data_IF_447959174171
#
_entry.id   IF_447959174171
#
_cell.length_a   1.000
_cell.length_b   1.000
_cell.length_c   1.000
_cell.angle_alpha   90.00
_cell.angle_beta   90.00
_cell.angle_gamma   90.00
#
_symmetry.space_group_name_H-M   'P 1'
#
loop_
_entity.id
_entity.type
_entity.pdbx_description
1 polymer ?
#
# COMPACT_ATOMS: atom_id res chain seq x y z
N UNK A 1 24.72 14.35 -43.21
CA UNK A 1 23.29 13.55 -43.70
C UNK A 1 23.86 12.16 -43.07
N UNK A 2 24.01 11.28 -42.09
CA UNK A 2 24.01 9.80 -41.62
C UNK A 2 22.72 9.74 -40.56
N UNK A 3 21.65 9.81 -41.07
CA UNK A 3 20.54 8.45 -40.28
C UNK A 3 20.78 7.43 -39.65
N UNK A 4 20.20 7.73 -38.14
CA UNK A 4 20.25 6.56 -36.95
C UNK A 4 18.65 5.89 -37.05
N UNK A 5 18.64 4.77 -37.59
CA UNK A 5 17.18 3.72 -37.73
C UNK A 5 17.35 3.26 -35.98
N UNK A 6 15.89 3.76 -35.54
CA UNK A 6 15.86 2.84 -34.42
C UNK A 6 15.76 1.42 -33.92
N UNK A 7 16.58 1.01 -33.56
CA UNK A 7 16.39 -0.28 -32.61
C UNK A 7 14.91 -0.99 -31.93
N UNK A 8 14.53 -1.57 -32.42
CA UNK A 8 13.40 -2.34 -32.07
C UNK A 8 13.36 -3.20 -31.26
N UNK A 9 13.17 -3.37 -29.71
CA UNK A 9 13.72 -4.35 -28.97
C UNK A 9 11.96 -5.47 -28.92
N UNK A 10 12.48 -6.77 -28.91
CA UNK A 10 11.50 -7.82 -29.06
C UNK A 10 10.29 -7.58 -27.69
N UNK A 11 8.95 -7.33 -27.97
CA UNK A 11 8.18 -7.97 -26.69
C UNK A 11 8.04 -8.96 -26.21
N UNK A 12 8.35 -9.29 -24.72
CA UNK A 12 7.86 -10.30 -24.16
C UNK A 12 6.20 -10.61 -24.22
N UNK A 13 5.83 -11.76 -24.80
CA UNK A 13 4.12 -11.87 -24.46
C UNK A 13 4.14 -13.15 -23.49
N UNK A 14 2.65 -12.73 -22.48
CA UNK A 14 2.26 -13.25 -21.35
C UNK A 14 1.75 -14.98 -21.92
N UNK A 15 2.62 -15.68 -22.88
CA UNK A 15 2.26 -16.84 -23.06
C UNK A 15 3.44 -17.92 -22.35
N UNK A 16 4.75 -17.11 -21.70
CA UNK A 16 5.78 -18.29 -21.68
C UNK A 16 5.77 -19.12 -20.21
N UNK A 17 4.61 -19.16 -19.15
CA UNK A 17 4.32 -19.84 -18.35
C UNK A 17 3.45 -21.02 -18.70
N UNK A 18 3.83 -21.94 -18.75
CA UNK A 18 2.85 -22.70 -18.56
C UNK A 18 3.15 -23.86 -17.69
N UNK A 19 1.97 -23.85 -16.20
CA UNK A 19 2.56 -25.10 -15.53
C UNK A 19 0.98 -25.62 -15.15
N UNK A 20 1.58 -26.89 -14.59
CA UNK A 20 0.44 -28.25 -14.95
C UNK A 20 -0.38 -28.10 -13.53
N UNK A 21 -1.93 -28.36 -14.05
CA UNK A 21 -3.10 -28.78 -12.63
C UNK A 21 -2.45 -30.08 -11.67
N UNK A 22 -2.64 -30.03 -10.45
CA UNK A 22 -2.73 -31.10 -9.48
C UNK A 22 -4.15 -31.38 -9.10
N UNK A 23 -4.51 -31.79 -8.64
CA UNK A 23 -5.86 -32.39 -7.88
C UNK A 23 -5.83 -32.27 -6.02
N UNK A 24 -6.91 -32.32 -5.92
CA UNK A 24 -7.81 -32.46 -4.43
C UNK A 24 -7.34 -33.29 -3.17
N UNK A 25 -7.05 -33.21 -2.11
CA UNK A 25 -6.94 -33.95 -1.12
C UNK A 25 -8.00 -33.42 0.01
N UNK A 26 -8.70 -33.76 0.69
CA UNK A 26 -9.82 -33.36 1.38
C UNK A 26 -9.27 -33.96 3.09
N UNK A 27 -10.25 -32.96 3.88
CA UNK A 27 -10.68 -32.70 5.51
C UNK A 27 -9.45 -33.05 6.70
N UNK A 28 -9.35 -32.48 7.90
CA UNK A 28 -10.54 -32.90 8.57
C UNK A 28 -10.47 -31.64 9.85
N UNK A 29 -11.46 -31.59 10.43
CA UNK A 29 -11.21 -30.61 11.86
C UNK A 29 -11.05 -31.44 12.86
N UNK A 30 -10.53 -30.59 14.04
CA UNK A 30 -11.22 -30.94 15.63
C UNK A 30 -11.23 -29.51 16.66
N UNK A 31 -12.60 -29.56 17.15
CA UNK A 31 -12.67 -28.57 18.00
C UNK A 31 -12.25 -29.20 19.19
N UNK A 32 -11.73 -27.68 20.48
CA UNK A 32 -11.98 -27.90 21.92
C UNK A 32 -12.07 -26.64 22.01
N UNK A 33 -13.23 -26.41 23.29
CA UNK A 33 -13.41 -25.28 24.00
C UNK A 33 -13.68 -25.90 25.49
N UNK A 34 -12.99 -24.97 26.40
CA UNK A 34 -13.93 -23.86 27.26
C UNK A 34 -12.83 -23.76 28.69
N UNK A 35 -13.16 -22.36 29.06
CA UNK A 35 -12.98 -22.23 30.52
C UNK A 35 -12.28 -21.09 30.79
N UNK A 36 -13.38 -19.90 31.22
CA UNK A 36 -13.21 -19.24 32.12
C UNK A 36 -13.98 -19.15 33.30
N UNK A 37 -14.35 -18.18 34.23
CA UNK A 37 -13.70 -17.65 35.09
C UNK A 37 -13.30 -17.20 36.45
N UNK A 38 -13.07 -15.66 36.85
CA UNK A 38 -13.80 -15.15 38.71
C UNK A 38 -12.15 -15.21 39.30
N UNK A 39 -12.01 -14.33 39.94
CA UNK A 39 -12.26 -12.82 40.84
C UNK A 39 -11.57 -12.19 41.51
N UNK A 40 -11.32 -11.26 41.55
CA UNK A 40 -11.13 -10.45 43.07
C UNK A 40 -9.43 -9.74 43.33
N UNK A 41 -9.09 -8.90 43.88
CA UNK A 41 -8.96 -7.43 44.60
C UNK A 41 -8.32 -6.71 45.23
N UNK A 42 -8.68 -5.31 45.55
CA UNK A 42 -7.59 -4.72 46.39
C UNK A 42 -6.35 -3.92 46.19
N UNK A 43 -6.20 -3.01 46.15
CA UNK A 43 -6.53 -1.79 46.78
C UNK A 43 -6.39 -0.36 46.44
N UNK A 44 -7.17 0.66 46.67
CA UNK A 44 -7.77 1.93 46.09
C UNK A 44 -6.69 2.91 47.45
N UNK A 45 -5.87 3.81 46.85
CA UNK A 45 -5.46 5.20 47.49
C UNK A 45 -4.86 6.04 46.58
N UNK A 46 -5.85 6.81 46.97
CA UNK A 46 -5.98 8.16 46.16
C UNK A 46 -4.98 9.38 46.14
N UNK A 47 -5.31 9.92 45.22
CA UNK A 47 -5.40 11.75 45.15
C UNK A 47 -4.83 12.47 43.55
N UNK A 48 -5.61 12.81 43.24
CA UNK A 48 -5.51 13.64 41.77
C UNK A 48 -4.33 14.09 41.20
N UNK A 49 -3.80 12.97 40.07
CA UNK A 49 -3.14 14.31 38.85
C UNK A 49 -4.43 13.78 37.86
N UNK A 50 -5.11 14.83 37.58
CA UNK A 50 -5.90 15.30 36.59
C UNK A 50 -5.00 16.25 35.21
N UNK A 51 -4.96 15.66 34.36
CA UNK A 51 -4.84 16.16 33.32
C UNK A 51 -3.62 16.82 32.50
N UNK A 52 -3.00 15.61 32.21
CA UNK A 52 -2.19 16.00 31.10
C UNK A 52 -1.92 14.59 30.40
N UNK A 53 -2.81 13.29 30.55
CA UNK A 53 -2.41 12.31 29.32
C UNK A 53 -2.61 13.47 28.00
N UNK A 54 -1.95 13.82 27.66
CA UNK A 54 -2.04 13.84 25.73
C UNK A 54 -2.73 12.97 24.83
N UNK A 55 -5.01 13.60 25.39
CA UNK A 55 -5.39 12.78 24.98
C UNK A 55 -4.91 12.93 23.20
N UNK A 56 -4.84 11.63 22.46
CA UNK A 56 -5.00 12.90 20.78
C UNK A 56 -5.90 13.13 20.44
N UNK A 57 -5.21 14.17 19.60
CA UNK A 57 -6.18 15.24 19.11
C UNK A 57 -7.10 14.55 18.36
N UNK A 58 -8.38 14.89 18.33
CA UNK A 58 -9.50 14.53 17.42
C UNK A 58 -8.79 14.55 16.30
N UNK A 59 -8.79 13.41 15.21
CA UNK A 59 -8.19 13.98 13.98
C UNK A 59 -9.37 14.37 12.89
N UNK A 60 -9.49 15.37 13.46
CA UNK A 60 -10.48 16.49 12.87
C UNK A 60 -9.40 17.48 11.63
N UNK A 61 -9.76 16.97 10.76
CA UNK A 61 -8.63 18.38 9.59
C UNK A 61 -10.01 18.87 8.79
N UNK A 62 -10.35 19.95 9.99
CA UNK A 62 -11.44 20.90 9.44
C UNK A 62 -11.62 21.55 8.41
N UNK A 63 -10.15 21.34 7.44
CA UNK A 63 -9.74 22.01 6.91
C UNK A 63 -8.99 21.45 5.45
N UNK A 64 -9.16 20.11 5.60
CA UNK A 64 -8.91 19.14 4.38
C UNK A 64 -9.84 19.23 2.65
N UNK A 65 -9.51 19.70 2.03
CA UNK A 65 -10.14 20.59 0.83
C UNK A 65 -10.26 19.82 -0.62
N UNK A 66 -9.21 18.58 -0.76
CA UNK A 66 -8.67 17.98 -2.15
C UNK A 66 -7.67 16.95 -1.27
N UNK A 67 -7.67 16.30 -2.81
CA UNK A 67 -6.91 15.09 -2.94
C UNK A 67 -6.39 14.97 -3.84
N UNK A 68 -4.88 14.95 -3.45
CA UNK A 68 -3.37 15.22 -4.42
C UNK A 68 -2.73 13.62 -4.69
N UNK A 69 -3.04 13.12 -5.79
CA UNK A 69 -2.61 11.75 -6.34
C UNK A 69 -0.97 11.57 -7.07
N UNK A 70 -0.47 11.13 -6.75
CA UNK A 70 1.00 10.78 -7.40
C UNK A 70 0.94 9.66 -7.64
N UNK A 71 1.41 9.00 -9.17
CA UNK A 71 1.25 7.63 -9.41
C UNK A 71 2.04 7.17 -10.94
N UNK A 72 2.12 6.39 -11.55
CA UNK A 72 2.66 6.42 -12.48
C UNK A 72 2.10 5.75 -13.98
N UNK A 73 1.91 5.96 -15.53
CA UNK A 73 1.06 5.41 -16.51
C UNK A 73 2.43 3.92 -17.01
N UNK A 74 1.64 3.46 -17.50
CA UNK A 74 2.34 1.99 -18.15
C UNK A 74 3.23 2.60 -19.30
N UNK A 75 2.39 3.38 -20.29
CA UNK A 75 3.17 4.44 -20.98
C UNK A 75 4.30 5.10 -20.86
N UNK A 76 4.91 5.53 -19.57
CA UNK A 76 6.04 5.94 -19.75
C UNK A 76 6.22 5.78 -18.14
N UNK A 77 7.51 5.30 -18.28
CA UNK A 77 8.23 5.14 -16.55
C UNK A 77 8.51 6.34 -15.57
N UNK A 78 7.42 7.32 -15.54
CA UNK A 78 7.78 8.45 -15.09
C UNK A 78 6.70 8.75 -13.92
N UNK A 79 6.86 9.67 -13.26
CA UNK A 79 5.72 10.49 -12.07
C UNK A 79 4.39 11.69 -12.64
N UNK A 80 3.59 11.12 -12.28
CA UNK A 80 2.86 12.28 -12.95
C UNK A 80 2.01 12.32 -11.49
N UNK A 81 0.93 13.48 -11.29
CA UNK A 81 0.25 14.08 -10.43
C UNK A 81 -1.06 14.27 -10.87
N UNK A 82 -2.10 14.14 -10.21
CA UNK A 82 -3.72 14.79 -10.47
C UNK A 82 -3.88 15.38 -9.27
N UNK A 83 -5.25 15.86 -9.29
CA UNK A 83 -5.72 16.89 -7.99
C UNK A 83 -7.12 16.50 -8.43
N UNK A 84 -7.93 16.20 -6.99
CA UNK A 84 -9.34 16.17 -7.32
C UNK A 84 -10.07 17.34 -7.64
N UNK A 85 -11.13 17.30 -8.34
CA UNK A 85 -11.94 18.03 -8.38
C UNK A 85 -13.22 18.07 -7.26
N UNK A 86 -13.09 19.28 -6.54
CA UNK A 86 -13.47 19.56 -5.49
C UNK A 86 -12.78 18.33 -4.73
N UNK A 87 -13.91 18.15 -3.15
CA UNK A 87 -13.50 17.27 -2.40
C UNK A 87 -13.84 15.93 -2.98
N UNK A 88 -13.95 15.59 -3.79
CA UNK A 88 -14.27 14.29 -4.33
C UNK A 88 -13.33 13.23 -4.39
N UNK A 89 -13.35 11.61 -4.15
CA UNK A 89 -12.06 11.17 -4.34
C UNK A 89 -12.25 10.49 -5.55
N UNK A 90 -13.33 10.57 -6.40
CA UNK A 90 -13.50 9.53 -7.67
C UNK A 90 -13.47 10.62 -8.83
N UNK A 91 -12.77 12.05 -8.66
CA UNK A 91 -13.03 12.89 -9.93
C UNK A 91 -11.70 13.82 -9.69
N UNK A 92 -10.52 13.33 -10.89
CA UNK A 92 -9.82 14.33 -10.85
C UNK A 92 -9.26 15.17 -12.39
N UNK A 93 -8.54 16.05 -12.53
CA UNK A 93 -7.97 17.01 -13.66
C UNK A 93 -5.89 16.35 -12.79
N UNK A 94 -5.83 16.20 -14.42
CA UNK A 94 -4.39 15.91 -14.85
C UNK A 94 -3.87 17.73 -14.22
N UNK A 95 -2.64 17.44 -13.84
CA UNK A 95 -1.95 18.78 -13.13
C UNK A 95 0.06 18.49 -14.04
N UNK A 96 0.48 19.78 -14.37
CA UNK A 96 1.58 20.14 -15.39
C UNK A 96 0.92 19.17 -16.74
N UNK A 97 -0.08 19.58 -17.28
CA UNK A 97 -0.45 19.41 -18.70
C UNK A 97 -0.28 17.95 -18.58
N UNK A 98 -0.62 17.31 -17.82
CA UNK A 98 0.06 15.56 -18.14
C UNK A 98 1.40 15.15 -18.36
N UNK A 99 2.40 15.86 -18.02
CA UNK A 99 3.77 16.01 -18.14
C UNK A 99 4.21 15.38 -16.91
N UNK A 100 4.85 14.31 -16.99
CA UNK A 100 5.76 14.12 -16.20
C UNK A 100 6.08 15.13 -14.92
N UNK A 101 6.03 14.60 -13.39
CA UNK A 101 6.41 15.56 -12.45
C UNK A 101 7.82 15.06 -11.86
N UNK A 102 8.32 14.43 -12.63
CA UNK A 102 9.89 13.44 -12.31
C UNK A 102 9.62 12.92 -12.84
N UNK A 103 10.44 12.73 -14.24
CA UNK A 103 11.44 11.87 -15.32
C UNK A 103 12.94 11.42 -14.20
N UNK A 104 13.37 10.20 -14.83
CA UNK A 104 14.43 9.56 -13.73
C UNK A 104 15.40 9.80 -15.11
N UNK A 105 16.48 10.24 -14.66
CA UNK A 105 17.25 10.63 -15.31
C UNK A 105 18.60 9.93 -15.23
N UNK A 106 18.41 8.90 -14.03
CA UNK A 106 19.76 7.58 -13.56
C UNK A 106 19.29 6.07 -13.63
N UNK A 107 20.07 5.42 -13.21
CA UNK A 107 19.94 3.66 -13.50
C UNK A 107 19.14 3.13 -14.58
N UNK A 108 17.92 2.54 -14.40
CA UNK A 108 17.45 1.76 -15.57
C UNK A 108 16.38 2.45 -16.64
N UNK A 109 16.24 3.98 -15.96
CA UNK A 109 15.54 5.27 -16.44
C UNK A 109 14.00 4.97 -16.50
N UNK A 110 13.49 4.04 -15.48
CA UNK A 110 12.72 4.23 -15.05
C UNK A 110 12.25 4.24 -13.33
N UNK A 111 11.36 4.68 -13.12
CA UNK A 111 10.50 4.93 -11.84
C UNK A 111 9.17 4.48 -12.10
N UNK A 112 8.89 3.86 -10.79
CA UNK A 112 7.07 3.61 -10.71
C UNK A 112 6.87 3.03 -9.23
N UNK A 113 5.67 3.10 -8.81
CA UNK A 113 5.16 3.09 -7.23
C UNK A 113 5.73 4.23 -5.96
N UNK A 114 5.51 5.23 -6.64
CA UNK A 114 6.36 6.80 -6.23
C UNK A 114 6.37 6.88 -4.28
N UNK A 115 7.77 6.42 -3.73
CA UNK A 115 7.78 6.54 -2.66
C UNK A 115 9.56 6.57 -2.61
N UNK A 116 9.99 8.05 -1.80
CA UNK A 116 11.23 8.18 -1.88
C UNK A 116 12.16 7.87 -0.49
N UNK A 117 12.89 7.30 -0.39
CA UNK A 117 13.67 7.08 0.47
C UNK A 117 15.45 6.92 -0.43
N UNK A 118 16.64 7.02 0.97
CA UNK A 118 17.55 6.61 0.44
C UNK A 118 17.98 5.24 0.42
N UNK A 119 18.33 4.93 -0.52
CA UNK A 119 18.97 2.90 -0.47
C UNK A 119 19.06 2.25 1.05
N UNK A 120 17.49 1.47 0.91
CA UNK A 120 17.17 0.45 1.78
C UNK A 120 17.40 -1.15 1.63
N UNK A 121 18.36 -1.46 0.73
CA UNK A 121 17.97 -3.14 1.02
C UNK A 121 20.00 -2.58 0.36
N UNK A 122 20.08 -4.57 1.22
CA UNK A 122 21.76 -4.58 0.73
C UNK A 122 21.66 -5.64 -0.65
N UNK A 123 22.91 -6.23 -1.01
CA UNK A 123 23.11 -6.90 -2.15
C UNK A 123 22.44 -8.00 -2.21
N UNK A 124 21.86 -8.75 -1.37
CA UNK A 124 21.53 -10.12 -1.71
C UNK A 124 20.04 -10.14 -1.68
N UNK A 125 19.38 -8.63 -1.68
CA UNK A 125 17.93 -8.18 -1.58
C UNK A 125 17.79 -8.24 -3.55
N UNK A 126 16.40 -8.96 -3.75
CA UNK A 126 16.11 -8.94 -5.61
C UNK A 126 15.76 -7.86 -6.25
N UNK A 127 14.89 -6.92 -4.81
CA UNK A 127 14.25 -5.99 -5.16
C UNK A 127 13.91 -5.09 -3.81
N UNK A 128 13.19 -3.88 -3.99
CA UNK A 128 12.47 -3.20 -3.01
C UNK A 128 11.44 -2.53 -3.40
N UNK A 129 10.18 -3.19 -3.75
CA UNK A 129 8.93 -2.99 -4.39
C UNK A 129 7.80 -2.38 -3.71
N UNK A 130 7.06 -1.18 -4.10
CA UNK A 130 6.06 -0.48 -3.84
C UNK A 130 6.70 -0.23 -2.02
N UNK A 131 7.32 0.45 -2.34
CA UNK A 131 7.60 0.81 -0.41
C UNK A 131 6.72 1.84 -0.23
N UNK A 132 6.36 1.69 1.09
CA UNK A 132 5.29 2.88 2.00
C UNK A 132 5.95 3.19 3.25
N UNK A 133 5.27 3.74 3.79
CA UNK A 133 6.25 4.33 5.24
C UNK A 133 4.85 4.74 6.15
N UNK A 134 4.46 4.42 7.27
CA UNK A 134 3.77 4.83 8.47
C UNK A 134 4.47 5.18 9.61
N UNK A 135 3.71 6.31 10.40
CA UNK A 135 4.07 6.69 11.80
C UNK A 135 3.88 5.52 12.64
N UNK A 136 4.73 5.01 13.54
CA UNK A 136 4.35 4.28 14.75
C UNK A 136 4.89 4.75 15.71
N UNK A 137 4.06 5.11 16.53
CA UNK A 137 3.55 6.03 18.26
C UNK A 137 4.69 5.28 19.03
N UNK A 138 4.68 4.05 19.38
CA UNK A 138 5.21 3.57 20.24
C UNK A 138 7.04 3.26 20.06
N UNK A 139 7.13 3.31 18.82
CA UNK A 139 8.66 3.58 18.30
C UNK A 139 9.06 5.03 18.01
N UNK A 140 8.28 5.77 18.21
CA UNK A 140 8.20 7.11 17.68
C UNK A 140 9.10 7.67 16.48
N UNK A 141 9.01 6.27 15.55
CA UNK A 141 9.58 6.50 14.45
C UNK A 141 8.49 6.35 13.15
N UNK A 142 8.94 6.32 11.50
CA UNK A 142 8.39 5.98 10.60
C UNK A 142 8.72 4.52 10.67
N UNK A 143 7.43 3.33 10.22
CA UNK A 143 7.96 2.30 10.04
C UNK A 143 7.79 2.14 8.49
N UNK A 144 9.19 2.06 7.56
CA UNK A 144 9.15 2.10 6.46
C UNK A 144 9.33 0.55 5.67
N UNK A 145 8.64 0.42 4.74
CA UNK A 145 8.11 -0.93 4.33
C UNK A 145 7.89 -1.46 3.10
N UNK A 146 8.58 -2.63 2.36
CA UNK A 146 8.00 -3.03 1.07
C UNK A 146 8.82 -4.81 0.74
N UNK A 147 7.96 -4.54 -0.19
CA UNK A 147 7.94 -5.86 -0.52
C UNK A 147 9.45 -6.56 -0.93
N UNK A 148 9.98 -7.71 -0.47
CA UNK A 148 11.09 -8.29 -1.58
C UNK A 148 11.52 -9.82 -1.39
N UNK A 149 12.16 -9.80 -2.13
CA UNK A 149 12.99 -11.33 -1.52
C UNK A 149 14.31 -11.51 -1.74
N UNK A 150 14.96 -12.40 -1.08
CA UNK A 150 16.52 -12.52 -0.86
C UNK A 150 17.24 -13.62 -1.70
N UNK A 151 18.36 -13.46 -2.46
CA UNK A 151 19.24 -14.55 -2.83
C UNK A 151 20.11 -15.04 -1.90
N UNK A 152 20.99 -16.23 -2.18
CA UNK A 152 22.04 -16.61 -1.10
C UNK A 152 23.01 -15.56 -1.22
N UNK A 153 23.62 -15.26 -0.24
CA UNK A 153 24.82 -13.78 0.27
C UNK A 153 25.74 -13.91 -0.86
N UNK A 154 26.09 -15.20 -0.98
CA UNK A 154 27.24 -15.18 -2.35
C UNK A 154 27.07 -15.21 -3.58
N UNK A 155 25.04 -15.13 -4.12
CA UNK A 155 24.58 -15.41 -5.34
C UNK A 155 24.56 -13.88 -5.71
N UNK A 156 25.54 -13.17 -5.58
CA UNK A 156 25.78 -11.43 -6.12
C UNK A 156 24.99 -11.37 -7.46
N UNK A 157 24.86 -11.99 -8.81
CA UNK A 157 24.44 -12.28 -9.57
C UNK A 157 22.73 -12.52 -10.41
N UNK A 158 22.58 -12.98 -8.53
CA UNK A 158 20.99 -13.42 -8.68
C UNK A 158 19.89 -14.36 -9.28
N UNK A 159 20.94 -15.10 -9.95
CA UNK A 159 20.80 -16.42 -10.88
C UNK A 159 20.10 -17.37 -10.35
N UNK A 160 20.26 -17.89 -8.94
CA UNK A 160 19.59 -18.84 -8.50
C UNK A 160 18.15 -18.81 -7.42
N UNK A 161 18.03 -19.60 -6.79
CA UNK A 161 16.67 -19.90 -6.58
C UNK A 161 16.55 -18.17 -5.48
N UNK A 162 15.59 -17.31 -5.56
CA UNK A 162 15.65 -16.53 -4.21
C UNK A 162 14.51 -16.76 -3.29
N UNK A 163 14.30 -16.85 -2.55
CA UNK A 163 13.44 -16.98 -1.35
C UNK A 163 11.63 -16.72 -1.85
N UNK A 164 10.78 -16.93 -1.34
CA UNK A 164 9.63 -16.16 -1.62
C UNK A 164 9.45 -14.56 -1.24
N UNK A 165 8.41 -14.41 -1.82
CA UNK A 165 8.07 -12.74 -1.25
C UNK A 165 7.75 -12.25 -0.16
N UNK A 166 8.54 -11.52 0.41
CA UNK A 166 7.55 -10.99 1.99
C UNK A 166 7.60 -9.53 2.51
N UNK A 167 7.36 -9.07 3.46
CA UNK A 167 7.86 -7.94 3.50
C UNK A 167 8.77 -7.95 4.36
N UNK A 168 9.44 -6.85 4.00
CA UNK A 168 10.50 -6.40 4.93
C UNK A 168 10.29 -4.60 5.83
N UNK A 169 10.72 -4.39 6.62
CA UNK A 169 10.52 -3.29 6.99
C UNK A 169 12.11 -2.46 7.90
N UNK A 170 11.89 -1.63 7.96
CA UNK A 170 13.33 -0.61 9.18
C UNK A 170 12.34 0.67 9.49
N UNK A 171 13.43 1.45 10.04
CA UNK A 171 12.91 2.18 10.63
C UNK A 171 13.60 3.76 10.46
N UNK A 172 12.80 4.81 10.45
CA UNK A 172 13.58 6.10 10.24
C UNK A 172 12.77 7.03 10.76
N UNK A 173 13.41 8.55 11.35
CA UNK A 173 12.81 9.19 11.95
C UNK A 173 12.94 11.12 10.60
N UNK A 174 13.92 10.72 9.34
CA UNK A 174 14.21 12.02 8.52
C UNK A 174 13.84 11.21 7.26
N UNK A 175 13.71 9.82 7.12
CA UNK A 175 13.50 9.38 5.68
C UNK A 175 15.18 9.25 5.17
N UNK A 176 16.57 9.59 5.73
CA UNK A 176 17.95 9.77 5.03
C UNK A 176 18.58 8.76 6.20
N UNK A 177 18.64 8.96 6.88
CA UNK A 177 18.73 7.17 8.17
C UNK A 177 18.09 6.59 8.61
N UNK A 178 18.22 5.25 8.17
CA UNK A 178 17.28 3.79 8.33
C UNK A 178 18.16 3.06 9.75
N UNK A 179 17.50 2.37 9.96
CA UNK A 179 17.81 0.78 10.92
C UNK A 179 18.17 -0.29 10.03
N UNK A 180 18.72 -1.00 10.47
CA UNK A 180 18.68 -2.68 9.69
C UNK A 180 17.19 -2.99 9.69
N UNK A 181 17.48 -3.32 7.96
CA UNK A 181 16.02 -3.74 7.56
C UNK A 181 16.15 -5.58 8.40
N UNK A 182 14.87 -5.74 8.22
CA UNK A 182 14.14 -6.74 8.87
C UNK A 182 13.05 -7.42 8.23
N UNK A 183 12.93 -8.66 8.77
CA UNK A 183 10.96 -8.91 8.28
C UNK A 183 10.16 -8.70 9.15
N UNK A 184 9.40 -8.01 8.48
CA UNK A 184 8.29 -7.74 9.42
C UNK A 184 6.89 -8.66 8.50
N UNK A 185 6.67 -9.30 7.94
CA UNK A 185 5.54 -10.29 7.33
C UNK A 185 6.09 -11.40 6.39
N UNK A 186 6.38 -12.50 7.24
CA UNK A 186 6.80 -13.96 6.48
C UNK A 186 5.56 -14.86 6.50
N UNK A 187 5.37 -15.48 5.26
CA UNK A 187 4.27 -16.41 5.53
C UNK A 187 4.43 -17.83 4.81
N UNK A 188 4.75 -18.48 5.55
CA UNK A 188 5.32 -19.59 4.63
C UNK A 188 4.48 -20.10 3.70
N UNK A 189 5.00 -20.60 2.74
CA UNK A 189 4.25 -21.12 1.29
C UNK A 189 3.25 -20.56 0.33
N UNK A 190 3.52 -18.55 1.18
CA UNK A 190 2.56 -17.64 0.71
C UNK A 190 3.32 -16.95 0.07
N UNK A 191 3.72 -16.52 -0.98
CA UNK A 191 4.65 -15.57 -1.51
C UNK A 191 3.58 -13.62 -1.28
N UNK A 192 4.40 -12.85 -0.97
CA UNK A 192 3.41 -11.42 -0.72
C UNK A 192 4.26 -10.23 -1.18
N UNK A 193 2.94 -9.51 -1.59
CA UNK A 193 3.20 -8.22 -1.63
C UNK A 193 2.50 -6.95 -2.19
N UNK A 194 3.13 -5.62 -1.60
CA UNK A 194 2.00 -4.83 -2.04
C UNK A 194 1.50 -4.26 -0.85
N UNK A 195 1.65 -4.56 0.38
CA UNK A 195 1.20 -4.51 1.65
C UNK A 195 0.57 -2.94 1.56
N UNK A 196 -0.38 -2.52 2.44
CA UNK A 196 -0.73 -1.06 2.58
C UNK A 196 -1.42 -1.28 3.88
N UNK A 197 -0.88 -0.59 4.91
CA UNK A 197 -1.52 0.09 6.45
C UNK A 197 -2.14 1.34 6.22
N UNK A 198 -3.31 1.23 6.83
CA UNK A 198 -3.92 2.60 6.86
C UNK A 198 -4.37 2.59 8.62
N UNK A 199 -3.89 3.40 9.65
CA UNK A 199 -3.97 3.80 10.43
C UNK A 199 -5.95 4.31 10.65
N UNK A 200 -6.22 3.60 11.53
CA UNK A 200 -7.56 3.65 11.94
C UNK A 200 -8.22 4.90 13.26
N UNK A 201 -7.40 4.46 13.86
CA UNK A 201 -6.98 5.88 15.09
C UNK A 201 -5.46 5.04 15.73
N UNK A 202 -5.53 5.36 16.77
CA UNK A 202 -4.51 5.59 17.89
C UNK A 202 -3.89 4.08 18.01
N UNK A 203 -3.18 3.22 17.70
CA UNK A 203 -2.86 1.65 17.83
C UNK A 203 -3.89 0.90 17.09
N UNK A 204 -5.13 1.06 16.41
CA UNK A 204 -5.79 0.60 15.60
C UNK A 204 -5.26 0.78 14.04
N UNK A 205 -5.52 -0.29 13.45
CA UNK A 205 -5.19 -0.50 11.78
C UNK A 205 -6.08 -1.62 11.32
N UNK A 206 -6.08 -1.11 9.33
CA UNK A 206 -6.20 -2.06 8.75
C UNK A 206 -5.16 -1.79 7.50
N UNK A 207 -5.16 -3.06 7.35
CA UNK A 207 -4.04 -3.32 6.09
C UNK A 207 -4.72 -4.54 5.19
N UNK A 208 -3.96 -4.25 4.01
CA UNK A 208 -4.67 -5.40 2.90
C UNK A 208 -3.26 -5.72 1.94
N UNK A 209 -3.27 -7.09 1.95
CA UNK A 209 -1.87 -7.88 1.08
C UNK A 209 -2.44 -8.38 0.38
N UNK A 210 -1.60 -8.56 -0.88
CA UNK A 210 -1.55 -9.59 -2.02
C UNK A 210 -1.07 -10.72 -1.90
N UNK A 211 -1.18 -11.95 -2.47
CA UNK A 211 -1.46 -13.01 -2.47
C UNK A 211 -0.76 -13.25 -3.97
N UNK A 212 0.71 -13.92 -4.12
CA UNK A 212 1.34 -14.10 -5.06
C UNK A 212 0.92 -15.56 -5.82
N UNK A 213 0.43 -16.23 -4.77
CA UNK A 213 0.09 -17.53 -5.21
C UNK A 213 -1.47 -17.79 -5.68
N UNK A 214 -2.16 -17.55 -4.92
CA UNK A 214 -3.76 -17.34 -5.92
C UNK A 214 -4.08 -16.15 -6.47
N UNK A 215 -3.50 -14.62 -6.53
CA UNK A 215 -3.67 -13.82 -6.75
C UNK A 215 -4.47 -12.73 -6.52
N UNK A 216 -5.08 -13.03 -5.18
CA UNK A 216 -6.32 -12.24 -5.03
C UNK A 216 -5.63 -11.65 -3.32
N UNK A 217 -6.29 -10.83 -2.61
CA UNK A 217 -6.10 -9.88 -1.81
C UNK A 217 -7.19 -9.89 -0.76
N UNK A 218 -6.35 -10.06 0.12
CA UNK A 218 -7.43 -10.19 2.28
C UNK A 218 -7.04 -8.55 2.56
N UNK A 219 -7.82 -8.46 3.52
CA UNK A 219 -7.74 -7.48 4.33
C UNK A 219 -7.48 -7.96 6.16
N UNK A 220 -7.07 -7.35 6.90
CA UNK A 220 -6.84 -7.93 8.28
C UNK A 220 -7.25 -6.47 8.96
N UNK A 221 -7.69 -6.82 10.58
CA UNK A 221 -7.55 -5.59 11.19
C UNK A 221 -6.45 -5.69 12.43
N UNK A 222 -5.87 -4.77 13.36
CA UNK A 222 -5.25 -5.05 14.34
C UNK A 222 -5.73 -4.14 15.72
N UNK A 223 -5.65 -4.49 16.77
CA UNK A 223 -5.90 -3.40 18.01
C UNK A 223 -4.38 -3.28 18.83
N UNK A 224 -4.11 -2.59 19.07
CA UNK A 224 -2.80 -2.90 19.88
C UNK A 224 -0.99 -2.19 19.43
N UNK A 225 -1.09 -1.53 18.32
CA UNK A 225 0.00 -1.45 17.52
C UNK A 225 0.93 -2.15 16.34
N UNK A 226 1.84 -1.50 15.44
CA UNK A 226 1.96 -1.95 14.38
C UNK A 226 2.39 -4.14 14.27
N UNK A 227 2.94 -3.85 15.40
CA UNK A 227 3.69 -5.77 15.61
C UNK A 227 2.35 -6.65 16.24
N UNK A 228 1.56 -6.73 16.90
CA UNK A 228 0.11 -7.14 17.41
C UNK A 228 -0.16 -7.84 16.51
N UNK A 229 -1.27 -8.92 17.16
CA UNK A 229 -1.97 -9.83 15.93
C UNK A 229 -2.90 -9.61 15.17
N UNK A 230 -2.37 -9.17 14.16
CA UNK A 230 -3.18 -9.17 13.09
C UNK A 230 -4.51 -10.04 12.61
N UNK A 231 -5.69 -10.02 12.62
CA UNK A 231 -7.18 -11.04 12.40
C UNK A 231 -8.04 -10.78 11.13
N UNK A 232 -7.88 -11.55 10.27
CA UNK A 232 -8.74 -11.20 9.11
C UNK A 232 -9.78 -11.18 9.32
N UNK A 233 -10.38 -9.37 8.81
CA UNK A 233 -11.36 -9.18 8.26
C UNK A 233 -12.38 -9.90 8.19
N UNK A 234 -12.72 -10.94 7.26
CA UNK A 234 -13.59 -11.62 6.57
C UNK A 234 -12.56 -12.72 5.72
N UNK A 235 -13.25 -13.71 5.52
CA UNK A 235 -13.40 -14.99 4.82
C UNK A 235 -12.75 -14.84 3.10
N UNK A 236 -11.84 -14.85 2.29
CA UNK A 236 -12.03 -14.89 1.03
C UNK A 236 -11.40 -13.31 0.86
N UNK A 237 -11.72 -12.82 -0.34
CA UNK A 237 -10.59 -11.79 -0.96
C UNK A 237 -11.56 -10.43 -0.97
N UNK A 238 -10.80 -9.10 -0.90
CA UNK A 238 -11.62 -7.80 -0.84
C UNK A 238 -12.42 -7.82 -1.85
N UNK A 239 -11.57 -8.11 -3.46
CA UNK A 239 -12.69 -8.27 -4.75
C UNK A 239 -12.76 -9.20 -5.25
N UNK A 240 -13.12 -9.73 -6.39
CA UNK A 240 -12.88 -10.78 -7.14
C UNK A 240 -12.07 -10.82 -8.66
N UNK A 241 -11.09 -9.70 -8.27
CA UNK A 241 -10.60 -8.94 -9.71
C UNK A 241 -9.21 -9.92 -9.47
N UNK A 242 -8.73 -9.58 -10.50
CA UNK A 242 -7.00 -10.18 -10.34
C UNK A 242 -6.63 -8.27 -10.02
N UNK A 243 -6.10 -7.92 -9.10
CA UNK A 243 -5.57 -6.80 -8.60
C UNK A 243 -4.03 -6.30 -7.60
N UNK A 244 -3.87 -5.54 -7.99
CA UNK A 244 -1.92 -5.47 -7.55
C UNK A 244 -2.66 -4.01 -6.86
N UNK A 245 -1.29 -3.15 -6.60
CA UNK A 245 -1.18 -1.79 -6.03
C UNK A 245 -2.12 -0.92 -5.07
N UNK A 246 -2.47 -1.93 -3.88
CA UNK A 246 -3.09 -1.49 -3.21
C UNK A 246 -3.41 -0.41 -2.24
N UNK A 247 -4.15 0.41 -2.82
CA UNK A 247 -4.10 1.98 -2.26
C UNK A 247 -5.27 2.26 -1.49
N UNK A 248 -5.24 2.54 0.02
CA UNK A 248 -6.28 2.98 0.97
C UNK A 248 -6.10 4.23 1.73
N UNK A 249 -6.88 4.76 1.43
CA UNK A 249 -6.85 6.73 1.85
C UNK A 249 -8.25 6.83 3.13
N UNK A 250 -8.24 7.60 3.65
CA UNK A 250 -9.66 8.28 4.77
C UNK A 250 -10.25 8.98 4.00
N UNK A 251 -11.59 9.22 4.13
CA UNK A 251 -12.22 10.32 3.26
C UNK A 251 -11.92 11.75 3.94
N UNK A 252 -11.95 12.93 3.62
CA UNK A 252 -11.79 13.80 3.71
C UNK A 252 -12.81 13.99 4.64
N UNK A 253 -14.14 13.79 4.55
CA UNK A 253 -15.33 14.42 5.03
C UNK A 253 -16.05 13.13 6.31
N UNK A 254 -16.23 11.99 5.61
CA UNK A 254 -16.69 10.68 6.63
C UNK A 254 -15.59 10.02 6.99
N UNK A 255 -15.50 9.92 8.45
CA UNK A 255 -14.34 9.69 9.24
C UNK A 255 -14.49 8.24 9.33
N UNK A 256 -15.62 7.50 9.05
CA UNK A 256 -15.91 6.37 8.91
C UNK A 256 -15.54 5.57 7.39
N UNK A 257 -15.20 6.26 6.28
CA UNK A 257 -15.32 5.98 5.24
C UNK A 257 -13.92 5.80 4.74
N UNK A 258 -13.46 4.49 4.26
CA UNK A 258 -12.25 4.09 3.55
C UNK A 258 -12.35 4.35 2.16
N UNK A 259 -11.76 4.61 1.55
CA UNK A 259 -11.41 4.23 0.22
C UNK A 259 -10.02 3.34 -0.06
N UNK A 260 -10.32 2.41 -1.20
CA UNK A 260 -9.30 1.89 -1.70
C UNK A 260 -9.16 1.38 -3.11
N UNK A 261 -8.18 2.05 -3.79
CA UNK A 261 -8.22 1.82 -5.25
C UNK A 261 -7.02 0.30 -5.68
N UNK A 262 -7.67 -0.40 -6.39
CA UNK A 262 -6.82 -1.75 -6.63
C UNK A 262 -6.69 -1.96 -8.42
N UNK A 263 -5.35 -1.88 -8.18
CA UNK A 263 -4.62 -1.73 -9.68
C UNK A 263 -4.91 -2.72 -10.08
N UNK A 264 -5.82 -3.05 -11.36
CA UNK A 264 -6.12 -3.70 -12.18
C UNK A 264 -5.15 -4.03 -13.07
N UNK A 265 -4.61 -5.55 -13.18
CA UNK A 265 -3.33 -6.11 -13.95
C UNK A 265 -3.98 -7.54 -14.45
N UNK A 266 -4.23 -7.50 -16.05
CA UNK A 266 -4.57 -9.13 -16.81
C UNK A 266 -6.18 -8.58 -16.93
N UNK A 267 -6.46 -9.29 -17.66
CA UNK A 267 -7.85 -8.58 -18.42
C UNK A 267 -7.88 -7.75 -19.82
N UNK A 268 -8.87 -8.07 -20.95
CA UNK A 268 -9.49 -7.03 -21.68
C UNK A 268 -9.96 -5.52 -21.60
N UNK A 269 -9.07 -5.62 -20.07
CA UNK A 269 -9.80 -4.01 -19.37
C UNK A 269 -9.14 -3.11 -18.88
N UNK A 270 -7.38 -3.82 -19.68
CA UNK A 270 -5.76 -2.66 -19.54
C UNK A 270 -6.29 -0.82 -19.53
N UNK A 271 -7.34 -0.65 -20.30
CA UNK A 271 -8.19 0.59 -20.57
C UNK A 271 -7.97 1.54 -19.20
N UNK A 272 -8.91 0.99 -18.02
CA UNK A 272 -9.36 1.08 -16.73
C UNK A 272 -8.08 1.58 -15.74
N UNK A 273 -6.95 0.71 -15.73
CA UNK A 273 -6.39 1.66 -14.42
C UNK A 273 -6.95 0.92 -13.30
N UNK A 274 -6.71 1.86 -12.16
CA UNK A 274 -7.79 1.90 -10.81
C UNK A 274 -8.71 1.23 -10.65
N UNK A 275 -9.64 0.21 -10.07
CA UNK A 275 -10.70 -0.27 -9.98
C UNK A 275 -11.42 0.37 -8.03
N UNK A 276 -11.85 1.63 -7.92
CA UNK A 276 -12.33 2.43 -6.93
C UNK A 276 -13.51 1.06 -6.26
N UNK A 277 -12.96 1.43 -4.77
CA UNK A 277 -13.83 0.61 -3.64
C UNK A 277 -13.64 1.81 -2.50
N UNK A 278 -15.14 1.37 -1.98
CA UNK A 278 -14.87 1.89 -0.42
C UNK A 278 -15.92 1.03 0.66
N UNK A 279 -15.70 1.52 1.64
CA UNK A 279 -16.40 0.88 2.75
C UNK A 279 -16.62 2.11 3.96
N UNK A 280 -17.26 2.14 4.86
CA UNK A 280 -17.84 2.99 5.97
C UNK A 280 -18.44 1.99 7.12
N UNK A 281 -17.48 0.48 7.22
CA UNK A 281 -17.89 0.08 8.41
C UNK A 281 -16.70 -1.04 8.61
N UNK A 282 -15.77 0.09 8.84
CA UNK A 282 -14.49 -0.99 8.73
C UNK A 282 -13.89 -2.05 7.78
N UNK A 283 -14.10 -1.70 6.94
CA UNK A 283 -13.63 -3.06 5.84
C UNK A 283 -14.64 -4.18 5.71
N UNK A 284 -15.17 -4.39 6.60
CA UNK A 284 -15.94 -5.55 6.37
C UNK A 284 -16.86 -6.08 5.13
N UNK A 285 -17.46 -4.53 4.50
CA UNK A 285 -18.34 -4.49 3.23
C UNK A 285 -17.57 -3.34 2.18
N UNK A 286 -17.42 -3.80 0.59
CA UNK A 286 -16.93 -2.76 0.00
C UNK A 286 -17.98 -2.42 -0.92
N UNK A 287 -17.91 -1.30 -1.42
CA UNK A 287 -18.97 -0.47 -2.32
C UNK A 287 -18.20 -0.57 -3.43
N UNK A 288 -18.53 -0.83 -4.99
CA UNK A 288 -17.28 -0.21 -6.27
C UNK A 288 -17.72 1.05 -6.22
N UNK A 289 -17.05 2.05 -5.91
CA UNK A 289 -17.00 3.45 -6.62
C UNK A 289 -17.73 3.70 -7.87
N UNK A 290 -17.68 5.15 -8.23
CA UNK A 290 -18.36 5.84 -9.45
C UNK A 290 -17.21 6.03 -10.71
N UNK A 291 -16.91 4.88 -11.45
CA UNK A 291 -15.77 5.42 -12.54
C UNK A 291 -16.29 6.14 -13.89
N UNK A 292 -17.33 7.07 -13.73
CA UNK A 292 -17.85 7.86 -15.08
C UNK A 292 -16.99 8.73 -14.92
N UNK A 293 -16.21 9.65 -14.28
CA UNK A 293 -14.91 10.64 -14.47
C UNK A 293 -14.06 10.11 -13.72
N UNK A 294 -13.75 9.19 -13.44
CA UNK A 294 -12.56 8.48 -12.25
C UNK A 294 -11.21 8.51 -13.71
N UNK A 295 -10.22 9.14 -13.34
CA UNK A 295 -9.33 8.63 -14.74
C UNK A 295 -8.69 7.72 -14.75
N UNK A 296 -8.23 6.77 -15.92
CA UNK A 296 -8.24 5.88 -16.48
C UNK A 296 -6.70 5.64 -16.36
N UNK A 297 -6.35 4.61 -16.77
CA UNK A 297 -4.42 4.02 -16.89
C UNK A 297 -4.05 4.50 -15.96
N UNK A 298 -3.99 5.09 -14.73
CA UNK A 298 -3.76 5.33 -13.58
C UNK A 298 -2.86 3.83 -12.79
N UNK A 299 -2.02 4.07 -12.33
CA UNK A 299 -1.29 2.76 -11.97
C UNK A 299 -0.71 2.89 -10.40
N UNK A 300 -0.26 1.87 -9.88
CA UNK A 300 0.32 2.11 -8.12
C UNK A 300 0.47 3.35 -7.66
N UNK A 301 0.01 4.20 -6.68
CA UNK A 301 0.40 5.39 -6.70
C UNK A 301 0.28 5.40 -5.30
N UNK A 302 0.11 6.72 -4.30
CA UNK A 302 -0.69 7.80 -3.52
C UNK A 302 -1.13 8.92 -3.39
N UNK A 303 -2.66 8.90 -2.92
CA UNK A 303 -3.13 9.76 -2.31
C UNK A 303 -3.27 10.64 -1.33
N UNK A 304 -2.87 11.75 -1.01
CA UNK A 304 -2.78 12.43 0.23
C UNK A 304 -3.95 13.59 0.20
N UNK A 305 -4.43 13.27 1.32
CA UNK A 305 -5.34 14.33 1.17
C UNK A 305 -4.25 15.91 1.28
N UNK A 306 -5.07 16.85 0.66
CA UNK A 306 -4.58 18.58 1.01
C UNK A 306 -5.39 19.41 1.68
N UNK A 307 -4.57 20.63 2.51
CA UNK A 307 -5.72 21.36 2.91
C UNK A 307 -5.60 22.69 2.63
N UNK A 308 -6.09 23.83 2.09
CA UNK A 308 -6.21 24.83 1.13
C UNK A 308 -4.88 25.53 1.25
N UNK A 309 -3.91 25.33 1.67
CA UNK A 309 -2.60 26.06 1.75
C UNK A 309 -2.08 25.19 1.09
N UNK A 310 -1.86 23.83 1.13
CA UNK A 310 -1.01 22.78 0.18
C UNK A 310 -1.73 23.14 -1.06
N UNK A 311 -3.08 22.50 -1.57
CA UNK A 311 -4.06 22.97 -2.77
C UNK A 311 -3.28 23.85 -3.18
N UNK A 312 -3.02 25.35 -2.34
CA UNK A 312 -3.04 26.64 -3.17
C UNK A 312 -1.49 26.49 -3.75
N UNK A 313 -0.65 25.98 -2.94
CA UNK A 313 0.90 25.86 -3.26
C UNK A 313 1.07 24.46 -4.81
N UNK A 314 0.17 23.54 -4.61
CA UNK A 314 0.62 22.64 -5.26
C UNK A 314 -0.18 23.16 -6.96
N UNK A 315 -1.25 24.04 -7.21
CA UNK A 315 -1.92 24.69 -8.22
C UNK A 315 -1.07 26.10 -8.77
N UNK A 316 -0.47 26.93 -7.70
CA UNK A 316 0.98 27.42 -8.27
C UNK A 316 1.99 27.15 -8.97
N UNK A 317 2.23 26.04 -8.78
CA UNK A 317 3.55 24.92 -8.93
C UNK A 317 3.29 24.36 -10.63
N UNK A 318 1.87 23.37 -10.48
CA UNK A 318 1.29 22.89 -11.42
C UNK A 318 0.02 23.03 -12.46
N UNK A 319 -0.38 24.22 -11.77
CA UNK A 319 -1.30 24.74 -12.50
C UNK A 319 -1.80 24.55 -13.84
#
# INVERSE_FOLDING_TARGET
MTSLHPITRPSLSATDIKMPRYEHGRNLTCFCQMGNPVLAVFFIFSLLIFLARAFPSPRQHDHLVRYFFVHFYNREASIFAHLSNGNDPLSYQTLNSDDAILVPSGGTGGVRDPFLVSKVVGKAAGMAWALKAIWDADAGQYLVYWSSRFYDADDTAHTGTAMEDHIIYTYTSNFRTFTEATDYIVIPGTPIIDLTILALSDGEYIRFIKNETDLGMWSEHLSGGLFGTWTKIRDGYVNPYMTEGLLAFHDNEDESRIHLWLDEYGGDTQVYGYVPQYTNDGGVTWMNGDRANFPTLMKHGVVVPVNQTQYGAIKAKWA
#
